data_IF_840405012532
#
_entry.id   IF_840405012532
#
_cell.length_a   1.000
_cell.length_b   1.000
_cell.length_c   1.000
_cell.angle_alpha   90.00
_cell.angle_beta   90.00
_cell.angle_gamma   90.00
#
_symmetry.space_group_name_H-M   'P 1'
#
loop_
_entity.id
_entity.type
_entity.pdbx_description
1 polymer ?
#
# COMPACT_ATOMS: atom_id res chain seq x y z
N UNK A 1 17.01 37.50 -11.47
CA UNK A 1 16.69 37.26 -13.12
C UNK A 1 17.29 35.38 -13.71
N UNK A 2 17.17 34.38 -13.55
CA UNK A 2 17.08 33.37 -14.32
C UNK A 2 16.16 31.94 -14.32
N UNK A 3 15.35 31.58 -14.96
CA UNK A 3 14.06 30.93 -15.62
C UNK A 3 14.48 29.75 -15.02
N UNK A 4 13.79 29.03 -14.30
CA UNK A 4 13.74 27.46 -13.99
C UNK A 4 12.75 26.81 -15.37
N UNK A 5 13.18 25.70 -15.38
CA UNK A 5 12.46 24.80 -16.83
C UNK A 5 12.66 23.47 -16.10
N UNK A 6 10.76 23.37 -16.02
CA UNK A 6 10.34 22.29 -15.86
C UNK A 6 10.41 20.92 -16.49
N UNK A 7 11.13 20.10 -16.52
CA UNK A 7 11.11 18.58 -17.72
C UNK A 7 9.71 18.26 -17.09
N UNK A 8 8.61 17.67 -17.76
CA UNK A 8 7.87 16.48 -17.58
C UNK A 8 7.89 16.08 -18.60
N UNK A 9 8.26 14.49 -17.83
CA UNK A 9 8.64 12.84 -19.01
C UNK A 9 6.80 12.34 -19.79
N UNK A 10 6.74 13.00 -20.68
CA UNK A 10 5.31 12.23 -21.46
C UNK A 10 5.68 10.48 -21.66
N UNK A 11 5.40 9.92 -20.88
CA UNK A 11 5.20 8.41 -21.79
C UNK A 11 4.38 8.46 -22.97
N UNK A 12 4.69 8.48 -23.90
CA UNK A 12 3.74 7.84 -25.14
C UNK A 12 4.15 6.27 -25.04
N UNK A 13 3.24 5.56 -24.50
CA UNK A 13 2.99 3.78 -25.38
C UNK A 13 1.83 4.30 -26.33
N UNK A 14 2.26 3.82 -27.71
CA UNK A 14 1.68 3.13 -28.90
C UNK A 14 1.42 1.73 -29.00
N UNK A 15 -0.02 1.94 -28.87
CA UNK A 15 -1.21 0.73 -28.77
C UNK A 15 -1.27 0.39 -30.28
N UNK A 16 -0.71 -0.96 -30.87
CA UNK A 16 -0.28 -0.87 -32.13
C UNK A 16 -1.88 -2.11 -32.58
N UNK A 17 -2.95 -1.71 -32.93
CA UNK A 17 -3.95 -2.44 -33.43
C UNK A 17 -4.07 -3.48 -34.44
N UNK A 18 -3.91 -4.85 -34.66
CA UNK A 18 -3.67 -5.44 -35.97
C UNK A 18 -5.85 -5.54 -36.53
N UNK A 19 -6.53 -5.36 -37.09
CA UNK A 19 -7.36 -5.96 -37.82
C UNK A 19 -7.17 -6.95 -38.10
N UNK A 20 -7.94 -8.23 -37.83
CA UNK A 20 -7.85 -9.17 -38.69
C UNK A 20 -9.33 -9.52 -39.08
N UNK A 21 -9.48 -9.07 -40.61
CA UNK A 21 -10.51 -9.61 -41.15
C UNK A 21 -11.27 -11.00 -40.96
N UNK A 22 -12.38 -11.19 -40.53
CA UNK A 22 -13.32 -12.49 -40.96
C UNK A 22 -14.36 -11.99 -41.19
N UNK A 23 -14.69 -12.69 -42.78
CA UNK A 23 -15.79 -12.49 -44.02
C UNK A 23 -17.28 -13.11 -43.34
N UNK A 24 -18.28 -12.62 -43.38
CA UNK A 24 -19.21 -13.53 -42.43
C UNK A 24 -19.91 -14.70 -43.76
N UNK A 25 -20.23 -15.70 -43.35
CA UNK A 25 -20.31 -16.80 -44.11
C UNK A 25 -22.11 -16.92 -43.87
N UNK A 26 -22.52 -16.72 -44.96
CA UNK A 26 -24.35 -16.87 -44.85
C UNK A 26 -25.19 -17.92 -44.42
N UNK A 27 -25.26 -18.58 -44.08
CA UNK A 27 -26.18 -19.57 -44.08
C UNK A 27 -27.56 -19.50 -43.91
N UNK A 28 -27.88 -19.96 -44.93
CA UNK A 28 -29.70 -20.11 -45.24
C UNK A 28 -29.67 -21.12 -44.51
N UNK A 29 -30.98 -21.05 -43.84
CA UNK A 29 -31.94 -22.03 -43.34
C UNK A 29 -33.39 -21.79 -43.61
N UNK A 30 -34.20 -22.80 -44.45
CA UNK A 30 -35.26 -23.09 -44.83
C UNK A 30 -36.17 -23.43 -43.48
N UNK A 31 -37.26 -23.44 -43.07
CA UNK A 31 -38.81 -23.96 -42.63
C UNK A 31 -38.97 -24.23 -41.28
N UNK A 32 -39.67 -23.52 -41.13
CA UNK A 32 -41.17 -23.68 -40.54
C UNK A 32 -41.44 -24.71 -39.46
N UNK A 33 -40.90 -24.27 -38.10
CA UNK A 33 -41.71 -24.99 -37.05
C UNK A 33 -42.12 -23.62 -35.74
N UNK A 34 -42.94 -23.20 -35.38
CA UNK A 34 -43.73 -22.57 -34.39
C UNK A 34 -43.94 -23.52 -33.23
N UNK A 35 -43.10 -23.33 -32.15
CA UNK A 35 -43.52 -23.73 -30.96
C UNK A 35 -43.56 -22.55 -29.83
N UNK A 36 -44.88 -22.43 -29.51
CA UNK A 36 -45.35 -21.44 -28.20
C UNK A 36 -44.08 -21.61 -27.26
N UNK A 37 -43.22 -20.96 -26.60
CA UNK A 37 -42.48 -21.28 -25.32
C UNK A 37 -42.46 -20.03 -24.42
N UNK A 38 -43.95 -20.23 -23.35
CA UNK A 38 -43.93 -19.33 -22.54
C UNK A 38 -42.77 -18.62 -22.21
N UNK A 39 -42.88 -17.55 -22.13
CA UNK A 39 -41.52 -16.58 -21.34
C UNK A 39 -41.73 -16.28 -20.01
N UNK A 40 -41.53 -17.43 -19.39
CA UNK A 40 -40.36 -17.72 -18.47
C UNK A 40 -39.29 -16.69 -18.06
N UNK A 41 -39.37 -15.55 -17.63
CA UNK A 41 -38.29 -14.03 -17.29
C UNK A 41 -37.16 -15.03 -16.56
N UNK A 42 -35.92 -15.29 -17.22
CA UNK A 42 -35.08 -15.70 -16.60
C UNK A 42 -34.36 -14.12 -16.39
N UNK A 43 -34.35 -13.44 -15.43
CA UNK A 43 -34.00 -12.59 -14.76
C UNK A 43 -32.80 -12.81 -14.64
N UNK A 44 -31.53 -12.65 -15.74
CA UNK A 44 -30.53 -12.40 -15.72
C UNK A 44 -30.18 -11.59 -14.72
N UNK A 45 -29.45 -11.95 -13.90
CA UNK A 45 -28.70 -11.02 -12.58
C UNK A 45 -27.39 -10.39 -12.91
N UNK A 46 -27.17 -9.60 -13.91
CA UNK A 46 -25.72 -9.04 -13.94
C UNK A 46 -25.54 -8.80 -12.46
N UNK A 47 -24.82 -9.84 -12.02
CA UNK A 47 -24.07 -9.13 -11.24
C UNK A 47 -22.60 -8.98 -11.35
N UNK A 48 -23.27 -7.47 -11.97
CA UNK A 48 -21.39 -6.37 -12.78
C UNK A 48 -20.79 -6.55 -11.12
N UNK A 49 -19.62 -7.58 -11.46
CA UNK A 49 -18.87 -7.67 -10.07
C UNK A 49 -17.95 -6.12 -9.90
N UNK A 50 -18.51 -5.48 -9.70
CA UNK A 50 -17.70 -3.99 -9.20
C UNK A 50 -16.77 -4.13 -8.83
N UNK A 51 -15.33 -3.78 -9.19
CA UNK A 51 -14.20 -4.05 -8.70
C UNK A 51 -14.25 -2.86 -8.04
N UNK A 52 -14.24 -3.24 -6.72
CA UNK A 52 -13.73 -2.21 -5.27
C UNK A 52 -12.47 -1.32 -5.43
N UNK A 53 -12.57 -0.17 -4.86
CA UNK A 53 -11.31 0.95 -5.21
C UNK A 53 -10.42 0.24 -4.07
N UNK A 54 -9.24 0.00 -4.07
CA UNK A 54 -8.32 -0.49 -3.34
C UNK A 54 -7.41 0.64 -2.71
N UNK A 55 -6.59 0.54 -1.51
CA UNK A 55 -5.80 1.50 -1.20
C UNK A 55 -4.85 0.79 -0.14
N UNK A 56 -3.74 1.03 0.22
CA UNK A 56 -2.80 0.52 0.76
C UNK A 56 -2.37 1.79 1.96
N UNK A 57 -2.66 0.96 3.49
CA UNK A 57 -2.79 1.69 4.90
C UNK A 57 -1.06 1.35 4.86
N UNK A 58 -0.25 2.42 5.17
CA UNK A 58 0.96 2.62 5.74
C UNK A 58 1.27 3.31 6.81
N UNK A 59 2.41 2.78 7.86
CA UNK A 59 3.04 2.90 8.71
C UNK A 59 4.54 3.21 8.82
N UNK A 60 5.09 4.41 9.47
CA UNK A 60 6.36 4.27 9.51
C UNK A 60 7.10 4.26 10.66
N UNK A 61 8.17 4.35 11.24
CA UNK A 61 8.94 4.63 12.27
C UNK A 61 8.64 3.60 13.88
N UNK A 62 7.29 2.68 13.43
CA UNK A 62 7.45 1.51 14.47
C UNK A 62 8.40 0.36 14.51
N UNK A 63 8.03 -0.19 15.69
CA UNK A 63 7.29 -0.55 16.49
C UNK A 63 7.32 0.82 17.41
N UNK A 64 6.19 1.02 18.50
CA UNK A 64 5.77 1.77 19.67
C UNK A 64 5.21 0.94 20.44
N UNK A 65 5.79 0.56 21.46
CA UNK A 65 5.16 -0.10 22.78
C UNK A 65 3.66 0.22 23.21
N UNK A 66 3.30 1.79 22.85
CA UNK A 66 2.32 2.22 23.93
C UNK A 66 1.10 2.33 22.87
N UNK A 67 1.36 2.92 21.63
CA UNK A 67 0.53 3.27 20.40
C UNK A 67 0.31 1.65 19.47
N UNK A 68 1.17 1.40 19.21
CA UNK A 68 1.22 0.18 18.16
C UNK A 68 0.21 -0.60 18.38
N UNK A 69 0.11 -1.28 19.47
CA UNK A 69 -0.44 -2.26 20.43
C UNK A 69 -2.19 -1.78 20.02
N UNK A 70 -2.50 -0.41 19.99
CA UNK A 70 -3.71 -0.11 20.14
C UNK A 70 -3.91 -0.12 18.68
N UNK A 71 -3.10 0.37 17.81
CA UNK A 71 -3.40 0.27 16.20
C UNK A 71 -3.88 -1.16 15.91
N UNK A 72 -3.01 -2.32 16.00
CA UNK A 72 -3.41 -3.63 15.85
C UNK A 72 -4.70 -4.04 16.67
N UNK A 73 -4.79 -3.78 17.48
CA UNK A 73 -6.42 -3.83 17.90
C UNK A 73 -7.48 -3.44 17.21
N UNK A 74 -7.61 -2.14 16.79
CA UNK A 74 -8.23 -1.39 15.76
C UNK A 74 -8.27 -1.75 14.47
N UNK A 75 -7.14 -2.16 14.13
CA UNK A 75 -7.31 -2.99 12.82
C UNK A 75 -7.78 -4.14 12.63
N UNK A 76 -7.44 -5.41 13.26
CA UNK A 76 -7.59 -6.86 13.79
C UNK A 76 -9.51 -6.28 13.58
N UNK A 77 -10.18 -5.62 14.91
CA UNK A 77 -11.69 -5.49 14.59
C UNK A 77 -12.21 -5.41 13.66
N UNK A 78 -11.16 -4.45 12.47
CA UNK A 78 -12.18 -3.74 10.98
C UNK A 78 -11.81 -5.13 10.19
N UNK A 79 -11.34 -5.84 10.06
CA UNK A 79 -10.50 -6.92 9.47
C UNK A 79 -9.48 -6.47 8.40
N UNK A 80 -8.73 -5.47 8.46
CA UNK A 80 -7.91 -4.48 8.19
C UNK A 80 -6.73 -4.67 7.91
N UNK A 81 -5.78 -5.13 7.04
CA UNK A 81 -4.34 -5.44 6.73
C UNK A 81 -3.59 -4.02 6.33
N UNK A 82 -2.14 -3.67 7.12
CA UNK A 82 -1.66 -2.71 6.64
C UNK A 82 -0.34 -3.32 6.29
N UNK A 83 0.55 -2.44 5.98
CA UNK A 83 1.96 -2.24 6.21
C UNK A 83 2.87 -1.53 6.63
N UNK A 84 3.84 -2.06 8.09
CA UNK A 84 4.41 -1.43 8.69
C UNK A 84 6.03 -1.17 8.02
N UNK A 85 6.75 -0.29 7.91
CA UNK A 85 8.03 0.15 8.17
C UNK A 85 8.87 0.32 9.00
N UNK A 86 9.66 -0.09 9.89
CA UNK A 86 9.94 -0.45 10.63
C UNK A 86 11.50 0.07 10.81
N UNK A 87 11.78 0.64 11.80
CA UNK A 87 13.35 0.71 11.94
C UNK A 87 13.85 0.06 13.07
N UNK A 88 14.74 -0.18 12.84
CA UNK A 88 15.61 -1.30 13.67
C UNK A 88 16.07 -1.60 14.92
N UNK A 89 16.51 -0.16 15.16
CA UNK A 89 16.41 0.11 16.76
C UNK A 89 15.62 -0.01 17.19
N UNK A 90 14.47 0.25 16.74
CA UNK A 90 12.66 0.37 17.94
C UNK A 90 12.59 -0.80 17.86
N UNK A 91 12.75 -1.82 16.49
CA UNK A 91 12.28 -3.67 16.84
C UNK A 91 13.20 -4.24 17.96
N UNK A 92 14.99 -3.81 18.04
CA UNK A 92 15.14 -4.27 18.97
C UNK A 92 15.05 -3.56 21.05
N UNK A 93 14.03 -2.66 20.69
CA UNK A 93 13.63 -2.08 22.49
C UNK A 93 12.80 -3.61 22.83
N UNK A 94 13.39 -3.78 24.47
CA UNK A 94 12.41 -4.97 25.26
C UNK A 94 11.35 -5.27 24.68
N UNK A 95 9.73 -4.91 24.58
CA UNK A 95 9.04 -5.96 24.42
C UNK A 95 8.34 -5.66 22.52
N UNK A 96 9.01 -4.60 21.73
CA UNK A 96 8.48 -4.54 20.85
C UNK A 96 8.63 -5.82 20.14
N UNK A 97 9.90 -6.52 20.36
CA UNK A 97 9.78 -7.99 19.50
C UNK A 97 8.75 -8.85 19.32
N UNK A 98 7.92 -8.55 20.66
CA UNK A 98 6.33 -9.38 20.65
C UNK A 98 5.42 -8.38 19.74
N UNK A 99 5.74 -7.18 19.83
CA UNK A 99 4.61 -6.38 18.98
C UNK A 99 4.81 -7.15 17.00
N UNK A 100 6.39 -6.82 16.65
CA UNK A 100 6.33 -7.11 15.49
C UNK A 100 6.08 -8.49 14.85
N UNK A 101 6.11 -9.70 15.98
CA UNK A 101 5.48 -11.21 15.97
C UNK A 101 4.12 -10.88 15.94
N UNK A 102 3.58 -10.32 16.52
CA UNK A 102 2.29 -10.33 16.84
C UNK A 102 1.74 -9.30 15.31
N UNK A 103 2.12 -8.39 14.58
CA UNK A 103 2.31 -7.48 12.85
C UNK A 103 2.08 -8.97 12.37
N UNK A 104 3.14 -9.98 12.22
CA UNK A 104 3.34 -10.81 11.51
C UNK A 104 2.13 -11.53 11.38
N UNK A 105 2.13 -12.34 12.45
CA UNK A 105 1.25 -13.68 12.69
C UNK A 105 -0.67 -12.44 12.82
N UNK A 106 -0.24 -11.45 12.55
CA UNK A 106 -2.30 -11.22 11.83
C UNK A 106 -1.67 -10.70 10.95
N UNK A 107 -0.87 -10.82 9.90
CA UNK A 107 -0.90 -11.13 8.40
C UNK A 107 -0.62 -9.52 7.60
N UNK A 108 -0.39 -8.73 8.29
CA UNK A 108 0.66 -7.75 8.14
C UNK A 108 1.91 -7.56 7.21
N UNK A 109 1.93 -6.95 6.63
CA UNK A 109 3.10 -6.73 5.68
C UNK A 109 4.56 -6.06 6.54
N UNK A 110 5.58 -6.54 6.68
CA UNK A 110 6.80 -5.90 7.25
C UNK A 110 7.43 -5.01 6.49
N UNK A 111 8.08 -4.08 6.11
CA UNK A 111 8.94 -3.21 5.25
C UNK A 111 10.30 -2.71 6.19
N UNK A 112 11.33 -2.49 6.02
CA UNK A 112 12.35 -2.19 6.26
C UNK A 112 12.39 -0.55 6.77
N UNK A 113 12.86 0.15 7.66
CA UNK A 113 13.05 1.60 7.19
C UNK A 113 14.40 2.48 7.87
N UNK A 114 15.14 1.42 7.39
CA UNK A 114 16.61 1.90 8.41
C UNK A 114 16.72 1.46 9.58
N UNK A 115 17.88 1.23 10.35
CA UNK A 115 18.21 1.04 11.08
C UNK A 115 17.93 1.92 12.48
N UNK A 116 18.71 3.46 12.19
CA UNK A 116 18.62 4.12 12.86
C UNK A 116 17.97 5.20 12.52
N UNK A 117 17.03 5.18 11.73
CA UNK A 117 16.20 6.42 10.92
C UNK A 117 17.32 7.27 10.21
N UNK A 118 18.17 7.02 9.38
CA UNK A 118 18.94 7.86 8.52
C UNK A 118 18.70 8.08 7.39
N UNK A 119 19.12 9.14 7.06
CA UNK A 119 19.10 9.87 5.68
C UNK A 119 19.88 8.88 4.61
N UNK A 120 19.16 8.05 3.56
CA UNK A 120 20.05 7.16 2.91
C UNK A 120 21.32 7.24 1.56
N UNK A 121 19.89 9.06 1.18
CA UNK A 121 20.99 9.70 0.08
C UNK A 121 22.13 10.52 0.66
N UNK A 122 22.34 10.55 1.64
CA UNK A 122 23.83 11.29 2.49
C UNK A 122 25.03 9.84 3.38
N UNK A 123 24.67 8.92 2.85
CA UNK A 123 25.15 8.13 3.18
C UNK A 123 25.97 7.29 2.16
N UNK A 124 27.69 6.70 2.21
CA UNK A 124 28.25 6.14 1.12
C UNK A 124 27.18 4.65 1.05
N UNK A 125 27.41 4.36 0.00
CA UNK A 125 26.78 3.21 -0.50
C UNK A 125 26.83 1.83 0.11
N UNK A 126 28.33 1.58 0.98
CA UNK A 126 28.40 0.86 1.95
C UNK A 126 27.78 0.82 3.53
N UNK A 127 27.41 2.07 3.73
CA UNK A 127 26.98 2.48 4.78
C UNK A 127 25.31 2.36 4.52
N UNK A 128 25.07 2.64 3.86
CA UNK A 128 23.55 3.10 3.97
C UNK A 128 22.97 1.35 3.19
N UNK A 129 23.94 0.55 2.90
CA UNK A 129 23.80 -0.90 2.47
C UNK A 129 23.44 -1.76 3.89
N UNK A 130 24.50 -1.18 5.11
CA UNK A 130 24.69 -2.13 6.44
C UNK A 130 23.52 -1.28 7.25
N UNK A 131 23.31 -0.01 7.40
CA UNK A 131 21.92 0.32 7.79
C UNK A 131 20.39 -0.69 7.41
N UNK A 132 19.94 -0.94 6.16
CA UNK A 132 19.02 -1.74 5.80
C UNK A 132 19.60 -3.83 6.12
N UNK A 133 21.03 -3.97 6.46
CA UNK A 133 21.08 -5.32 6.31
C UNK A 133 20.59 -5.52 8.11
N UNK A 134 20.79 -4.75 8.60
CA UNK A 134 20.99 -4.66 10.39
C UNK A 134 19.55 -4.59 10.40
N UNK A 135 18.60 -3.80 9.89
CA UNK A 135 16.99 -4.06 9.86
C UNK A 135 16.74 -5.62 9.73
N UNK A 136 17.09 -5.66 8.59
CA UNK A 136 16.80 -7.05 7.42
C UNK A 136 16.81 -7.99 8.54
N UNK A 137 17.94 -8.13 9.05
CA UNK A 137 18.62 -9.28 10.06
C UNK A 137 17.74 -9.47 11.39
N UNK A 138 17.69 -8.03 12.02
CA UNK A 138 16.62 -7.78 13.56
C UNK A 138 14.93 -8.35 13.08
N UNK A 139 14.13 -8.02 11.47
CA UNK A 139 13.24 -8.93 11.52
C UNK A 139 12.78 -9.84 10.51
N UNK A 140 14.13 -10.43 10.26
CA UNK A 140 14.29 -11.82 10.20
C UNK A 140 14.17 -12.73 11.09
N UNK A 141 15.02 -12.25 12.27
CA UNK A 141 14.93 -13.50 12.87
C UNK A 141 13.52 -13.71 13.88
N UNK A 142 12.70 -12.72 13.85
CA UNK A 142 11.30 -12.55 14.70
C UNK A 142 10.52 -13.35 13.69
N UNK A 143 10.59 -12.87 12.42
CA UNK A 143 9.30 -13.64 11.63
C UNK A 143 9.70 -14.81 10.47
N UNK A 144 10.91 -15.26 10.69
CA UNK A 144 11.75 -15.73 9.71
C UNK A 144 11.94 -15.66 8.42
N UNK A 145 11.50 -14.38 7.87
CA UNK A 145 11.27 -13.49 6.59
C UNK A 145 12.06 -12.72 6.57
N UNK A 146 13.06 -12.67 5.42
CA UNK A 146 13.92 -11.08 5.32
C UNK A 146 12.89 -10.42 4.61
N UNK A 147 12.54 -8.97 4.85
CA UNK A 147 11.46 -7.92 4.35
C UNK A 147 12.34 -7.52 3.10
N UNK A 148 11.47 -7.51 1.70
CA UNK A 148 11.83 -7.11 0.54
C UNK A 148 11.71 -5.70 0.04
N UNK A 149 10.65 -5.53 0.69
CA UNK A 149 10.10 -4.03 0.67
C UNK A 149 11.21 -2.34 2.15
N UNK A 150 11.30 -1.52 1.64
CA UNK A 150 11.60 -0.38 1.77
C UNK A 150 10.85 0.52 2.28
N UNK A 151 11.02 1.36 2.72
CA UNK A 151 11.01 3.00 2.28
C UNK A 151 11.97 3.61 3.30
N UNK A 152 12.57 4.75 2.55
CA UNK A 152 14.14 5.32 2.87
C UNK A 152 13.08 6.64 3.88
N UNK A 153 14.20 6.96 4.53
CA UNK A 153 13.47 7.84 5.64
C UNK A 153 13.51 8.81 4.37
N UNK A 154 12.48 9.72 4.87
CA UNK A 154 12.07 11.20 4.09
C UNK A 154 12.06 11.19 2.85
N UNK A 155 11.73 9.97 2.25
CA UNK A 155 11.86 9.97 0.78
C UNK A 155 12.92 9.67 0.25
N UNK A 156 13.91 9.99 1.08
CA UNK A 156 15.71 9.94 0.35
C UNK A 156 15.98 8.91 0.08
N UNK A 157 16.45 8.49 -1.10
CA UNK A 157 16.44 6.98 -1.62
C UNK A 157 18.16 6.96 -1.47
N UNK A 158 18.98 5.59 -1.43
CA UNK A 158 20.51 5.89 -1.73
C UNK A 158 20.58 6.07 -3.15
N UNK A 159 21.95 6.45 -3.40
CA UNK A 159 21.93 6.61 -5.08
C UNK A 159 22.72 5.81 -6.12
N UNK A 160 22.55 4.14 -5.47
CA UNK A 160 22.94 3.10 -5.80
C UNK A 160 21.18 2.52 -5.63
N UNK A 161 20.20 2.79 -5.19
CA UNK A 161 18.84 1.94 -5.37
C UNK A 161 18.68 1.63 -6.67
N UNK A 162 18.59 2.07 -7.63
CA UNK A 162 17.96 0.89 -9.07
C UNK A 162 19.12 -0.01 -9.16
N UNK A 163 20.10 -0.08 -8.67
CA UNK A 163 21.44 -0.99 -8.53
C UNK A 163 20.54 -2.47 -7.89
N UNK A 164 19.75 -1.99 -6.65
CA UNK A 164 19.83 -3.17 -5.82
C UNK A 164 18.33 -3.68 -6.06
N UNK A 165 18.40 -4.69 -6.77
CA UNK A 165 17.71 -5.52 -7.39
C UNK A 165 17.21 -6.92 -6.37
N UNK A 166 17.46 -6.37 -5.03
CA UNK A 166 16.68 -7.30 -3.71
C UNK A 166 16.02 -6.83 -2.72
N UNK A 167 15.50 -5.08 -3.72
CA UNK A 167 14.66 -4.27 -2.67
C UNK A 167 13.66 -3.73 -3.64
N UNK A 168 12.45 -3.46 -2.88
CA UNK A 168 11.82 -2.75 -3.40
C UNK A 168 11.13 -1.56 -2.65
N UNK A 169 11.54 -0.49 -3.41
CA UNK A 169 11.50 0.76 -2.82
C UNK A 169 9.89 1.54 -3.04
N UNK A 170 9.32 1.80 -1.88
CA UNK A 170 7.99 2.22 -1.64
C UNK A 170 7.89 3.53 -1.56
N UNK A 171 7.47 4.68 -2.06
CA UNK A 171 7.26 5.77 -1.81
C UNK A 171 5.79 5.83 -0.69
N UNK A 172 5.12 7.23 -1.35
CA UNK A 172 3.64 7.37 -0.91
C UNK A 172 2.86 8.32 -1.91
N UNK A 173 1.33 8.37 -1.92
CA UNK A 173 0.62 9.23 -2.72
C UNK A 173 -0.24 10.00 -2.10
N UNK A 174 -0.83 9.67 -0.85
CA UNK A 174 -1.12 10.53 0.30
C UNK A 174 -0.16 10.95 1.40
N UNK A 175 0.20 11.86 1.70
CA UNK A 175 0.58 12.58 3.25
C UNK A 175 0.04 13.87 3.87
N UNK A 176 -0.84 13.19 4.76
CA UNK A 176 -1.31 14.08 6.04
C UNK A 176 -0.46 14.85 6.76
N UNK A 177 0.54 14.83 6.86
CA UNK A 177 1.88 15.36 7.67
C UNK A 177 1.44 15.08 9.20
N UNK A 178 0.74 13.48 9.65
CA UNK A 178 0.09 13.51 10.79
C UNK A 178 1.30 13.61 12.06
N UNK A 179 2.20 13.57 11.77
CA UNK A 179 3.68 13.62 12.72
C UNK A 179 3.50 15.34 12.78
N UNK A 180 2.79 16.37 12.46
CA UNK A 180 3.29 17.81 12.74
C UNK A 180 1.87 18.15 13.87
N UNK A 181 1.02 17.45 13.44
CA UNK A 181 0.09 17.72 14.34
C UNK A 181 -0.72 16.65 15.91
N UNK A 182 -1.56 17.30 16.14
CA UNK A 182 -1.77 16.08 16.89
C UNK A 182 -3.55 16.34 17.25
N UNK A 183 -4.17 16.70 15.91
CA UNK A 183 -5.24 17.14 15.49
C UNK A 183 -5.71 16.18 14.49
N UNK A 184 -6.19 14.62 15.38
CA UNK A 184 -6.39 13.56 14.33
C UNK A 184 -7.54 14.14 13.19
N UNK A 185 -8.57 15.00 13.60
CA UNK A 185 -9.45 15.72 12.87
C UNK A 185 -8.96 15.99 11.42
N UNK A 186 -8.15 16.90 11.43
CA UNK A 186 -7.41 17.61 10.37
C UNK A 186 -6.91 16.16 9.55
N UNK A 187 -5.75 15.47 10.28
CA UNK A 187 -5.12 13.93 9.61
C UNK A 187 -6.30 13.27 8.84
N UNK A 188 -7.73 12.75 8.94
CA UNK A 188 -8.65 12.40 8.64
C UNK A 188 -9.15 13.66 8.20
N UNK A 189 -9.09 14.17 7.60
CA UNK A 189 -10.03 15.36 6.71
C UNK A 189 -8.56 15.55 5.29
N UNK A 190 -7.88 15.19 5.62
CA UNK A 190 -7.24 15.78 4.51
C UNK A 190 -7.04 14.37 3.97
N UNK A 191 -6.60 13.23 4.64
CA UNK A 191 -6.73 11.61 4.01
C UNK A 191 -8.05 11.49 2.71
N UNK A 192 -9.13 11.79 3.63
CA UNK A 192 -10.40 11.26 2.94
C UNK A 192 -10.87 12.52 1.94
N UNK A 193 -10.19 13.59 1.19
CA UNK A 193 -10.29 14.75 0.81
C UNK A 193 -9.38 14.28 -0.68
N UNK A 194 -8.12 13.84 -0.39
CA UNK A 194 -7.25 13.57 -1.53
C UNK A 194 -6.98 12.13 -1.96
N UNK A 195 -7.57 10.94 -0.84
CA UNK A 195 -7.44 9.83 -1.37
C UNK A 195 -8.54 9.43 -2.92
N UNK A 196 -7.70 8.39 -3.31
CA UNK A 196 -8.05 8.19 -4.87
C UNK A 196 -8.10 6.35 -4.36
N UNK A 197 -8.26 5.69 -5.75
CA UNK A 197 -8.37 4.20 -6.06
C UNK A 197 -6.77 3.96 -6.16
N UNK A 198 -6.09 3.01 -5.35
CA UNK A 198 -4.34 2.70 -5.79
C UNK A 198 -3.62 3.64 -5.10
N UNK A 199 -4.07 4.75 -3.98
CA UNK A 199 -3.18 5.44 -3.46
C UNK A 199 -2.46 4.40 -2.28
N UNK A 200 -1.67 5.45 -1.52
CA UNK A 200 -0.68 4.20 -0.85
C UNK A 200 -0.71 5.64 0.20
N UNK A 201 -1.01 5.62 1.52
CA UNK A 201 -1.04 6.50 2.72
C UNK A 201 -0.45 6.21 3.73
N UNK A 202 0.67 7.52 3.90
CA UNK A 202 1.34 7.34 4.78
C UNK A 202 0.70 7.97 6.51
N UNK A 203 1.07 6.90 7.06
CA UNK A 203 1.23 7.66 8.74
C UNK A 203 2.20 7.30 9.68
N UNK A 204 2.41 7.31 10.69
CA UNK A 204 3.48 6.74 12.23
C UNK A 204 2.46 6.23 13.04
N UNK A 205 2.62 5.07 13.50
CA UNK A 205 2.18 4.71 14.71
C UNK A 205 2.62 4.93 15.99
N UNK A 206 4.07 5.37 15.93
CA UNK A 206 4.25 6.10 17.30
C UNK A 206 3.40 7.34 17.67
N UNK A 207 2.60 8.01 16.84
CA UNK A 207 1.76 8.79 17.47
C UNK A 207 0.57 8.44 18.28
N UNK A 208 -0.20 9.14 19.33
CA UNK A 208 -1.49 8.66 19.67
C UNK A 208 -2.97 8.61 18.50
N UNK A 209 -2.18 10.57 18.26
CA UNK A 209 -3.04 11.07 17.38
C UNK A 209 -3.27 10.44 16.04
N UNK A 210 -2.24 9.83 15.47
CA UNK A 210 -2.15 9.32 14.05
C UNK A 210 -2.90 7.52 14.29
N UNK A 211 -2.73 7.18 15.29
CA UNK A 211 -3.37 6.05 15.46
C UNK A 211 -4.89 6.09 15.82
N UNK A 212 -5.36 7.47 16.49
CA UNK A 212 -6.55 7.61 16.67
C UNK A 212 -7.41 7.82 15.08
N UNK A 213 -6.76 8.63 14.19
CA UNK A 213 -6.54 9.01 12.83
C UNK A 213 -6.81 7.74 12.10
N UNK A 214 -5.91 6.89 12.20
CA UNK A 214 -5.82 6.07 11.44
C UNK A 214 -7.24 4.68 11.34
N UNK A 215 -7.83 4.80 12.66
CA UNK A 215 -8.83 3.98 12.62
C UNK A 215 -10.13 4.16 11.94
N UNK A 216 -10.28 6.14 12.00
CA UNK A 216 -11.28 6.55 11.62
C UNK A 216 -11.36 6.82 10.39
N UNK A 217 -10.12 6.44 9.16
CA UNK A 217 -9.63 6.62 8.64
C UNK A 217 -10.53 5.39 7.73
N UNK A 218 -9.64 4.30 8.15
CA UNK A 218 -10.61 3.11 8.25
C UNK A 218 -11.71 3.18 8.15
N UNK A 219 -12.39 3.45 9.33
CA UNK A 219 -13.82 3.29 9.49
C UNK A 219 -14.57 4.04 7.98
N UNK A 220 -14.26 5.62 7.93
CA UNK A 220 -14.95 5.68 6.74
C UNK A 220 -14.82 5.68 5.07
N UNK A 221 -13.76 4.70 4.85
CA UNK A 221 -13.10 4.82 3.47
C UNK A 221 -13.86 3.13 3.67
N UNK A 222 -13.97 2.17 4.48
CA UNK A 222 -15.03 1.01 4.44
C UNK A 222 -16.11 1.16 3.93
N UNK A 223 -16.61 2.45 4.83
CA UNK A 223 -18.52 3.37 4.30
C UNK A 223 -18.09 3.93 3.36
N UNK A 224 -17.49 4.20 2.51
CA UNK A 224 -17.05 4.66 1.29
C UNK A 224 -16.90 3.27 0.11
N UNK A 225 -16.87 2.05 0.26
CA UNK A 225 -16.74 0.73 -0.04
C UNK A 225 -15.32 0.66 -0.49
N UNK A 226 -14.07 1.10 -0.12
CA UNK A 226 -12.67 1.33 -0.63
C UNK A 226 -12.47 -0.70 0.13
N UNK A 227 -11.46 -1.04 -0.22
CA UNK A 227 -10.59 -2.34 0.63
C UNK A 227 -9.40 -1.99 0.70
N UNK A 228 -9.26 -2.31 1.87
CA UNK A 228 -7.39 -1.87 2.11
C UNK A 228 -6.79 -3.21 2.06
N UNK A 229 -5.60 -3.36 1.26
CA UNK A 229 -4.41 -4.29 1.22
C UNK A 229 -2.83 -3.74 1.33
N UNK A 230 -2.07 -4.79 1.66
CA UNK A 230 -1.06 -4.29 1.65
C UNK A 230 -0.14 -3.93 0.57
N UNK A 231 0.86 -3.49 0.53
CA UNK A 231 1.38 -2.82 -1.09
C UNK A 231 2.17 -3.72 -1.52
N UNK A 232 2.51 -5.02 -1.39
CA UNK A 232 2.69 -6.07 -2.05
C UNK A 232 1.34 -6.71 -3.16
N UNK A 233 0.14 -6.34 -2.43
CA UNK A 233 -0.67 -6.75 -3.63
C UNK A 233 -1.64 -5.49 -4.18
N UNK A 234 -0.88 -4.31 -3.94
CA UNK A 234 -1.53 -3.03 -4.57
C UNK A 234 -0.33 -2.78 -5.89
N UNK A 235 0.82 -3.20 -5.89
CA UNK A 235 1.66 -3.53 -6.95
C UNK A 235 1.55 -4.46 -7.76
N UNK A 236 1.05 -5.69 -7.25
CA UNK A 236 1.27 -6.93 -8.09
C UNK A 236 -0.24 -7.45 -8.94
N UNK A 237 -1.73 -6.81 -8.30
CA UNK A 237 -2.83 -6.48 -8.93
C UNK A 237 -2.46 -6.05 -9.55
#
# INVERSE_FOLDING_TARGET
MMSGKSWGYVVQFFCLLVFLGMSPLLIKMDGRKTMSVSSDSVRSQNVSDEVKPVVALTFDDGPNASSTPILLDGLKERKVRATFFLIGENVEKDENEKIVKRMYEEGHLIGNHTYTHCNLSKLETGEAKKELEQTDTVIEKITGKQPVFVRAPYGELPVDSEQDLNRIYIGWTVDPLDWMTEDAGAVVKTVVEEINPGDVILLHDCYPSSVQAAIRIVDLLQGKGYEFVTVDHLIMD
#
